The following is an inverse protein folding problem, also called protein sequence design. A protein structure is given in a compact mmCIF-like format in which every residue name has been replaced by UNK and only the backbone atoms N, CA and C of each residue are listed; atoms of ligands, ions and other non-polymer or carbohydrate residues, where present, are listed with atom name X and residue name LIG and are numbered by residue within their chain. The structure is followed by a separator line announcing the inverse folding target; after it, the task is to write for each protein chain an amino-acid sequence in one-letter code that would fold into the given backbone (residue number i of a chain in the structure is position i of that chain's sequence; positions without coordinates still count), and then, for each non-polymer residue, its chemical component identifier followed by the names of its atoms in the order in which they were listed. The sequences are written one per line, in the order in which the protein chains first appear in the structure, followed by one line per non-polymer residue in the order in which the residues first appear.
data_IF_902414656505
#
_entry.id   IF_902414656505
#
_cell.length_a   1.000
_cell.length_b   1.000
_cell.length_c   1.000
_cell.angle_alpha   90.00
_cell.angle_beta   90.00
_cell.angle_gamma   90.00
#
_symmetry.space_group_name_H-M   'P 1'
#
loop_
_entity.id
_entity.type
_entity.pdbx_description
1 polymer ?
#
# COMPACT_ATOMS: atom_id res chain seq x y z
N UNK A 1 4.36 -9.00 12.93
CA UNK A 1 4.06 -9.69 11.66
C UNK A 1 5.38 -10.73 11.84
N UNK A 2 5.51 -11.56 11.29
CA UNK A 2 6.46 -12.50 10.63
C UNK A 2 6.80 -12.83 9.18
N UNK A 3 6.08 -12.60 8.16
CA UNK A 3 6.43 -12.28 6.91
C UNK A 3 5.69 -10.27 6.03
N UNK A 4 4.21 -10.21 6.49
CA UNK A 4 4.24 -9.15 6.00
C UNK A 4 4.15 -7.43 6.93
N UNK A 5 5.78 -7.74 7.17
CA UNK A 5 6.55 -6.50 8.40
C UNK A 5 6.17 -5.34 7.68
N UNK A 6 6.46 -4.32 8.67
CA UNK A 6 6.53 -2.88 7.72
C UNK A 6 7.13 -2.68 6.91
N UNK A 7 8.71 -3.36 7.04
CA UNK A 7 9.92 -3.43 5.96
C UNK A 7 9.77 -4.32 4.76
N UNK A 8 8.76 -5.34 4.90
CA UNK A 8 8.35 -6.03 3.76
C UNK A 8 7.35 -4.86 2.75
N UNK A 9 6.66 -4.18 3.87
CA UNK A 9 5.73 -3.02 2.67
C UNK A 9 6.49 -2.29 2.21
N UNK A 10 7.42 -1.78 3.58
CA UNK A 10 8.12 -0.57 2.45
C UNK A 10 8.74 -0.50 1.50
N UNK A 11 9.25 -2.04 1.16
CA UNK A 11 9.90 -2.82 -0.06
C UNK A 11 8.98 -2.91 -1.21
N UNK A 12 7.42 -3.29 -0.74
CA UNK A 12 6.77 -3.72 -2.00
C UNK A 12 6.08 -1.97 -2.57
N UNK A 13 6.14 -1.55 -1.81
CA UNK A 13 6.16 0.03 -2.98
C UNK A 13 7.22 0.89 -3.40
N UNK A 14 8.79 0.20 -3.34
CA UNK A 14 9.36 0.05 -4.06
C UNK A 14 9.97 -1.05 -5.60
N UNK A 15 8.69 -1.68 -5.82
CA UNK A 15 8.49 -2.71 -6.86
C UNK A 15 8.16 -2.12 -8.06
N UNK A 16 8.05 -0.71 -8.45
CA UNK A 16 6.96 -0.52 -9.27
C UNK A 16 7.81 1.01 -10.44
N UNK A 17 8.51 1.45 -9.86
CA UNK A 17 8.85 2.88 -10.61
C UNK A 17 9.92 2.87 -11.52
N UNK A 18 9.90 1.44 -12.43
CA UNK A 18 10.51 1.73 -13.91
C UNK A 18 9.07 1.38 -15.01
N UNK A 19 8.11 0.87 -14.53
CA UNK A 19 6.81 0.92 -15.14
C UNK A 19 6.59 1.58 -16.14
N UNK A 20 6.46 2.95 -15.85
CA UNK A 20 5.77 4.15 -16.67
C UNK A 20 7.15 4.74 -17.16
N UNK A 21 8.17 4.23 -17.44
CA UNK A 21 9.29 5.69 -17.51
C UNK A 21 9.41 5.25 -19.11
N UNK A 22 9.47 6.26 -19.63
CA UNK A 22 9.57 6.57 -20.94
C UNK A 22 11.24 6.94 -21.33
N UNK A 23 11.73 6.46 -22.00
CA UNK A 23 13.55 6.66 -22.82
C UNK A 23 13.45 8.19 -23.84
N UNK A 24 14.53 8.98 -23.68
CA UNK A 24 14.70 10.03 -24.09
C UNK A 24 16.27 10.25 -23.43
N UNK A 25 17.00 10.45 -25.04
CA UNK A 25 18.19 10.77 -25.02
C UNK A 25 18.63 12.27 -24.06
N UNK A 26 17.85 12.87 -23.92
CA UNK A 26 17.75 14.48 -23.80
C UNK A 26 17.77 14.11 -22.26
N UNK A 27 17.47 13.43 -21.54
CA UNK A 27 17.10 13.18 -19.97
C UNK A 27 18.17 13.23 -19.40
N UNK A 28 19.78 12.75 -20.27
CA UNK A 28 20.87 12.27 -19.88
C UNK A 28 21.83 13.43 -19.53
N UNK A 29 21.30 14.96 -19.55
CA UNK A 29 21.67 16.27 -19.58
C UNK A 29 20.65 17.04 -18.68
N UNK A 30 20.90 18.13 -17.58
CA UNK A 30 20.00 18.97 -17.52
C UNK A 30 20.30 19.89 -18.47
N UNK A 31 18.61 20.15 -18.24
CA UNK A 31 17.97 21.09 -19.26
C UNK A 31 17.21 22.01 -18.91
N UNK A 32 16.72 23.01 -18.69
CA UNK A 32 16.09 23.66 -18.34
C UNK A 32 14.54 23.93 -18.86
N UNK A 33 15.03 24.11 -20.35
CA UNK A 33 14.60 24.37 -21.27
C UNK A 33 13.68 22.53 -21.75
N UNK A 34 14.22 21.97 -21.66
CA UNK A 34 13.63 20.75 -22.18
C UNK A 34 13.13 20.54 -20.53
N UNK A 35 13.31 19.87 -19.55
CA UNK A 35 12.26 20.36 -18.20
C UNK A 35 10.61 20.95 -18.50
N UNK A 36 10.62 22.60 -19.18
CA UNK A 36 9.77 23.12 -19.52
C UNK A 36 8.78 22.71 -20.69
N UNK A 37 9.62 22.11 -21.30
CA UNK A 37 8.72 21.50 -22.75
C UNK A 37 8.02 20.53 -22.53
N UNK A 38 8.86 19.63 -21.73
CA UNK A 38 8.18 17.98 -21.07
C UNK A 38 6.89 18.67 -20.29
N UNK A 39 7.03 19.51 -19.14
CA UNK A 39 6.21 19.51 -18.01
C UNK A 39 4.94 19.97 -18.75
N UNK A 40 5.18 21.06 -19.78
CA UNK A 40 3.99 21.99 -20.14
C UNK A 40 3.46 20.49 -20.97
N UNK A 41 3.83 19.57 -21.91
CA UNK A 41 3.24 18.87 -21.95
C UNK A 41 2.09 17.62 -21.65
N UNK A 42 2.98 17.40 -20.71
CA UNK A 42 2.63 16.64 -19.63
C UNK A 42 1.40 17.26 -18.67
N UNK A 43 1.42 18.47 -18.73
CA UNK A 43 0.17 19.23 -17.79
C UNK A 43 -0.87 19.29 -19.19
N UNK A 44 -0.42 19.55 -20.66
CA UNK A 44 -1.90 19.70 -21.20
C UNK A 44 -2.75 18.25 -21.72
N UNK A 45 -1.83 16.96 -21.59
CA UNK A 45 -2.16 15.84 -21.63
C UNK A 45 -3.23 15.43 -20.34
N UNK A 46 -2.38 15.54 -19.20
CA UNK A 46 -3.99 15.80 -18.08
C UNK A 46 -5.03 16.65 -17.91
N UNK A 47 -4.82 17.95 -18.42
CA UNK A 47 -5.80 19.08 -18.59
C UNK A 47 -6.95 17.59 -19.82
N UNK A 48 -6.58 17.56 -20.93
CA UNK A 48 -7.14 16.88 -21.99
C UNK A 48 -7.94 15.79 -21.04
N UNK A 49 -7.36 14.90 -20.54
CA UNK A 49 -8.10 13.86 -20.12
C UNK A 49 -8.69 14.07 -19.11
N UNK A 50 -8.46 15.04 -18.24
CA UNK A 50 -9.51 15.42 -17.47
C UNK A 50 -10.92 16.45 -17.79
N UNK A 51 -10.62 16.86 -18.82
CA UNK A 51 -12.03 17.63 -19.32
C UNK A 51 -12.81 16.42 -19.93
N UNK A 52 -12.27 15.33 -20.82
CA UNK A 52 -13.02 13.99 -20.95
C UNK A 52 -14.01 13.56 -20.27
N UNK A 53 -13.14 13.22 -18.81
CA UNK A 53 -14.19 12.61 -17.80
C UNK A 53 -14.64 12.94 -17.19
N UNK A 54 -14.60 14.74 -16.69
CA UNK A 54 -15.68 15.59 -16.06
C UNK A 54 -16.10 16.20 -17.15
N UNK A 55 -17.52 15.78 -17.79
CA UNK A 55 -18.56 16.06 -18.21
C UNK A 55 -19.09 17.20 -17.98
N UNK A 56 -19.36 17.54 -16.55
CA UNK A 56 -19.75 18.76 -16.06
C UNK A 56 -18.89 19.36 -14.90
N UNK A 57 -18.88 20.80 -14.64
CA UNK A 57 -17.99 21.41 -14.04
C UNK A 57 -16.55 21.24 -13.92
N UNK A 58 -16.08 21.09 -15.01
CA UNK A 58 -14.37 20.93 -15.39
C UNK A 58 -14.07 22.38 -14.95
N UNK A 59 -13.10 22.62 -13.50
CA UNK A 59 -12.33 23.75 -13.75
C UNK A 59 -10.94 23.53 -13.77
N UNK A 60 -10.45 24.16 -14.86
CA UNK A 60 -9.35 24.01 -15.27
C UNK A 60 -8.04 24.32 -14.29
N UNK A 61 -8.23 24.87 -13.81
CA UNK A 61 -6.82 26.00 -12.41
C UNK A 61 -7.10 25.25 -11.36
N UNK A 62 -8.33 24.31 -10.89
CA UNK A 62 -8.11 23.28 -10.11
C UNK A 62 -7.28 21.96 -10.28
N UNK A 63 -7.53 21.67 -12.06
CA UNK A 63 -6.78 20.37 -12.39
C UNK A 63 -5.57 20.88 -12.30
N UNK A 64 -4.88 22.00 -12.61
CA UNK A 64 -3.46 22.22 -12.84
C UNK A 64 -2.77 22.23 -11.20
N UNK A 65 -3.74 22.43 -10.49
CA UNK A 65 -2.96 22.57 -8.90
C UNK A 65 -2.92 21.46 -8.73
N UNK A 66 -3.78 20.20 -9.20
CA UNK A 66 -4.05 18.94 -8.51
C UNK A 66 -2.37 18.34 -9.39
N UNK A 67 -2.82 18.81 -10.60
CA UNK A 67 -1.17 18.18 -11.41
C UNK A 67 0.03 18.47 -10.76
N UNK A 68 0.25 20.26 -10.45
CA UNK A 68 1.22 20.54 -9.65
C UNK A 68 1.81 19.69 -8.75
N UNK A 69 1.03 19.42 -7.84
CA UNK A 69 0.77 19.47 -6.23
C UNK A 69 1.19 17.77 -6.63
N UNK A 70 0.68 16.74 -7.32
CA UNK A 70 0.93 15.11 -7.59
C UNK A 70 2.46 15.52 -8.04
N UNK A 71 2.77 16.49 -9.13
CA UNK A 71 4.31 16.58 -9.52
C UNK A 71 5.41 16.59 -8.39
N UNK A 72 5.01 17.69 -7.71
CA UNK A 72 6.07 17.76 -6.26
C UNK A 72 5.94 17.09 -5.50
N UNK A 73 4.94 15.96 -5.14
CA UNK A 73 4.89 14.96 -4.23
C UNK A 73 5.02 13.73 -4.48
N UNK A 74 5.15 13.49 -5.78
CA UNK A 74 6.19 12.38 -6.55
C UNK A 74 7.38 12.90 -6.90
N UNK A 75 8.13 13.91 -7.16
CA UNK A 75 9.57 14.28 -6.61
C UNK A 75 10.21 13.87 -4.81
N UNK A 76 9.36 14.43 -4.04
CA UNK A 76 9.22 13.68 -2.75
C UNK A 76 9.98 12.01 -3.04
N UNK A 77 8.70 11.75 -3.22
CA UNK A 77 8.50 9.63 -2.92
C UNK A 77 9.99 9.76 -3.59
N UNK A 78 10.13 10.03 -4.99
CA UNK A 78 11.21 9.38 -5.57
C UNK A 78 12.75 10.22 -4.94
N UNK A 79 12.16 10.97 -4.53
CA UNK A 79 13.82 11.29 -3.65
C UNK A 79 14.11 10.26 -2.31
N UNK A 80 13.06 10.31 -1.74
CA UNK A 80 12.91 9.25 -0.32
C UNK A 80 13.01 7.91 -0.63
N UNK A 81 12.99 7.23 -1.89
CA UNK A 81 12.60 5.90 -1.62
C UNK A 81 13.72 5.02 -2.69
N UNK A 82 14.40 6.07 -3.76
CA UNK A 82 15.01 5.38 -4.57
C UNK A 82 16.81 5.69 -4.26
N UNK A 83 17.68 4.44 -4.35
CA UNK A 83 18.56 4.82 -3.78
C UNK A 83 19.54 5.80 -4.26
N UNK A 84 20.67 6.36 -2.82
CA UNK A 84 21.26 7.68 -3.41
C UNK A 84 22.00 7.57 -4.95
N UNK A 85 22.62 6.22 -5.03
CA UNK A 85 23.16 5.51 -6.43
C UNK A 85 22.72 5.61 -7.86
N UNK A 86 21.43 5.53 -7.25
CA UNK A 86 20.31 5.58 -8.72
C UNK A 86 19.89 7.83 -8.53
N UNK A 87 19.88 7.89 -7.43
CA UNK A 87 19.82 9.91 -7.68
C UNK A 87 20.83 9.95 -8.10
N UNK A 88 22.22 10.03 -8.29
CA UNK A 88 22.87 10.82 -8.80
C UNK A 88 23.27 10.11 -10.42
N UNK A 89 22.41 9.35 -10.63
CA UNK A 89 22.62 8.90 -12.51
C UNK A 89 21.61 10.08 -13.03
N UNK A 90 20.39 10.16 -11.95
CA UNK A 90 19.16 11.63 -12.61
C UNK A 90 20.11 12.60 -13.32
N UNK A 91 19.95 13.38 -14.24
CA UNK A 91 20.78 14.57 -14.70
C UNK A 91 19.51 15.72 -13.90
N UNK A 92 18.08 15.11 -14.02
CA UNK A 92 17.01 16.24 -13.51
C UNK A 92 16.03 15.13 -12.93
N UNK A 93 15.76 15.44 -11.53
CA UNK A 93 15.10 14.84 -10.69
C UNK A 93 13.22 15.08 -11.08
N UNK A 94 13.28 16.61 -11.48
CA UNK A 94 12.08 16.77 -12.32
C UNK A 94 11.37 15.81 -13.36
N UNK A 95 12.12 16.11 -14.64
CA UNK A 95 12.20 15.01 -16.01
C UNK A 95 11.54 13.39 -15.29
N UNK A 96 12.66 13.29 -14.29
CA UNK A 96 12.31 11.90 -13.57
C UNK A 96 10.90 11.59 -13.41
N UNK A 97 10.58 12.65 -12.56
CA UNK A 97 8.78 12.73 -12.04
C UNK A 97 8.31 12.72 -13.13
N UNK A 98 8.51 13.33 -13.79
CA UNK A 98 7.34 13.19 -14.92
C UNK A 98 7.34 12.04 -16.35
N UNK A 99 8.31 10.74 -15.64
CA UNK A 99 8.20 9.70 -16.27
C UNK A 99 9.18 9.49 -17.17
N UNK A 100 10.10 10.52 -17.61
CA UNK A 100 10.76 10.02 -18.13
C UNK A 100 12.45 10.27 -17.93
N UNK A 101 13.28 9.25 -18.70
CA UNK A 101 14.72 9.19 -17.76
C UNK A 101 15.72 8.16 -19.02
N UNK A 102 16.87 8.41 -19.25
CA UNK A 102 17.95 7.85 -19.87
C UNK A 102 17.82 6.60 -19.93
N UNK A 103 18.53 6.06 -21.32
CA UNK A 103 18.14 4.44 -21.10
C UNK A 103 19.30 3.66 -20.18
N UNK A 104 20.19 4.25 -19.62
CA UNK A 104 21.31 4.10 -18.28
C UNK A 104 20.33 4.10 -16.71
N UNK A 105 19.46 5.04 -16.93
CA UNK A 105 18.43 5.27 -15.65
C UNK A 105 17.79 4.17 -15.68
N UNK A 106 16.91 3.73 -16.87
CA UNK A 106 16.05 2.96 -16.56
C UNK A 106 16.15 1.53 -16.60
N UNK A 107 17.48 1.37 -16.86
CA UNK A 107 18.22 0.09 -16.64
C UNK A 107 18.67 -0.35 -14.99
N UNK A 108 18.88 0.93 -14.64
CA UNK A 108 19.26 0.97 -13.40
C UNK A 108 18.02 1.09 -12.19
N UNK A 109 17.03 1.35 -12.61
CA UNK A 109 15.65 1.65 -11.28
C UNK A 109 14.72 0.13 -11.95
N UNK A 110 14.63 -0.24 -13.20
CA UNK A 110 14.41 -1.63 -13.41
C UNK A 110 15.16 -3.01 -12.52
N UNK A 111 16.48 -2.52 -13.06
CA UNK A 111 17.14 -3.80 -11.43
C UNK A 111 17.08 -3.70 -10.36
N UNK A 112 16.96 -2.40 -9.91
CA UNK A 112 16.49 -2.34 -8.23
C UNK A 112 14.46 -2.54 -8.42
N UNK A 113 13.97 -2.30 -9.10
CA UNK A 113 12.57 -2.97 -8.76
C UNK A 113 12.36 -4.25 -9.11
N UNK A 114 13.14 -4.86 -9.83
CA UNK A 114 13.18 -6.30 -10.09
C UNK A 114 14.03 -6.93 -8.86
N UNK A 115 15.11 -6.87 -8.10
CA UNK A 115 15.23 -7.28 -6.99
C UNK A 115 14.77 -7.05 -6.13
N UNK A 116 13.88 -5.99 -5.74
CA UNK A 116 12.83 -5.50 -4.48
C UNK A 116 11.68 -6.46 -4.64
N UNK A 117 11.25 -7.04 -6.39
CA UNK A 117 10.42 -7.28 -6.12
C UNK A 117 10.63 -9.03 -5.91
N UNK A 118 11.68 -9.93 -6.19
CA UNK A 118 12.05 -11.01 -6.34
C UNK A 118 12.09 -11.36 -4.60
N UNK A 119 12.43 -10.42 -4.02
CA UNK A 119 12.22 -10.27 -2.21
C UNK A 119 11.34 -10.20 -1.81
N UNK A 120 10.16 -9.14 -2.34
CA UNK A 120 8.83 -9.23 -1.79
C UNK A 120 7.95 -10.58 -2.18
N UNK A 121 7.90 -11.01 -3.49
CA UNK A 121 7.79 -11.93 -3.95
C UNK A 121 7.92 -13.56 -2.80
N UNK A 122 9.36 -13.59 -2.57
CA UNK A 122 9.60 -14.92 -1.79
C UNK A 122 9.30 -14.98 -0.73
N UNK A 123 8.68 -14.09 0.44
CA UNK A 123 8.27 -13.63 1.60
C UNK A 123 6.35 -13.78 1.52
N UNK A 124 6.29 -13.83 0.24
CA UNK A 124 4.49 -13.69 0.23
C UNK A 124 4.84 -14.75 -0.51
N UNK A 125 5.56 -16.06 -0.75
CA UNK A 125 5.38 -17.49 -1.50
C UNK A 125 5.70 -17.84 -0.37
N UNK A 126 6.24 -17.40 0.85
CA UNK A 126 6.58 -18.26 2.07
C UNK A 126 5.31 -18.47 2.92
N UNK A 127 4.88 -16.90 2.81
CA UNK A 127 3.52 -17.60 4.01
C UNK A 127 2.68 -17.94 3.32
N UNK A 128 2.60 -18.00 1.99
CA UNK A 128 1.29 -19.07 0.79
C UNK A 128 1.47 -20.30 1.82
N UNK A 129 2.88 -21.08 1.60
CA UNK A 129 3.23 -22.07 2.01
C UNK A 129 2.81 -22.76 2.99
N UNK A 130 3.29 -21.56 4.36
CA UNK A 130 2.85 -21.77 5.36
C UNK A 130 1.30 -22.28 6.08
N UNK A 131 0.59 -21.03 4.96
CA UNK A 131 -0.54 -20.70 4.98
C UNK A 131 -1.38 -22.25 4.42
N UNK A 132 -1.27 -22.21 3.02
CA UNK A 132 -1.94 -23.64 2.78
C UNK A 132 -1.48 -24.85 3.63
N UNK A 133 -0.73 -24.77 4.73
CA UNK A 133 -0.56 -26.41 5.09
C UNK A 133 -1.08 -25.99 6.66
N UNK A 134 -1.03 -25.00 7.57
CA UNK A 134 -1.76 -24.38 8.70
C UNK A 134 -2.93 -24.50 8.59
N UNK A 135 -3.89 -23.93 7.40
CA UNK A 135 -5.05 -23.55 7.63
C UNK A 135 -6.03 -24.82 7.58
N UNK A 136 -5.13 -26.44 7.31
CA UNK A 136 -6.18 -27.05 7.57
C UNK A 136 -6.10 -27.84 8.47
N UNK A 137 -6.00 -27.01 9.37
CA UNK A 137 -6.16 -26.88 11.11
C UNK A 137 -6.86 -25.95 11.37
N UNK A 138 -7.21 -24.97 10.84
CA UNK A 138 -8.05 -23.49 11.61
C UNK A 138 -9.49 -24.17 11.33
N UNK A 139 -9.80 -23.21 11.71
CA UNK A 139 -11.78 -23.30 12.00
C UNK A 139 -12.07 -22.66 10.53
N UNK A 140 -12.99 -23.46 9.83
CA UNK A 140 -13.91 -23.08 8.68
C UNK A 140 -13.97 -21.58 8.25
N UNK A 141 -14.81 -20.98 9.40
CA UNK A 141 -14.70 -19.67 9.36
C UNK A 141 -13.79 -18.44 9.16
N UNK A 142 -12.57 -19.01 10.08
CA UNK A 142 -11.13 -18.39 9.72
C UNK A 142 -10.71 -18.27 8.67
N UNK A 143 -10.90 -19.19 7.64
CA UNK A 143 -9.82 -19.36 6.49
C UNK A 143 -11.44 -19.11 5.17
N UNK A 144 -12.35 -18.60 5.66
CA UNK A 144 -12.94 -18.31 4.61
C UNK A 144 -13.27 -16.56 4.92
N UNK A 145 -13.53 -16.50 5.99
CA UNK A 145 -13.88 -14.78 6.54
C UNK A 145 -12.92 -13.49 7.21
N UNK A 146 -11.53 -14.18 7.11
CA UNK A 146 -11.09 -13.44 8.09
C UNK A 146 -9.83 -12.93 6.88
N UNK A 147 -10.10 -12.52 6.02
CA UNK A 147 -9.00 -11.37 5.07
C UNK A 147 -10.30 -9.91 4.44
N UNK A 148 -9.74 -9.14 5.37
CA UNK A 148 -9.86 -7.29 5.59
C UNK A 148 -9.20 -6.30 4.52
N UNK A 149 -8.31 -7.26 3.57
CA UNK A 149 -7.64 -6.21 3.07
C UNK A 149 -8.61 -5.34 2.20
N UNK A 150 -7.70 -4.20 2.28
CA UNK A 150 -8.53 -2.58 1.82
C UNK A 150 -9.80 -2.06 2.69
N UNK A 151 -10.44 -3.14 3.93
CA UNK A 151 -11.91 -2.78 4.63
C UNK A 151 -10.55 -1.71 5.94
N UNK A 152 -11.73 -0.68 6.12
CA UNK A 152 -11.44 0.64 6.78
C UNK A 152 -12.08 0.41 8.75
N UNK A 153 -11.34 0.20 9.23
CA UNK A 153 -11.52 0.01 10.32
C UNK A 153 -12.18 1.38 11.10
N UNK A 154 -13.42 1.28 11.60
CA UNK A 154 -14.67 2.29 11.92
C UNK A 154 -14.57 2.51 13.72
N UNK A 155 -14.70 1.65 14.44
CA UNK A 155 -14.78 1.85 15.06
C UNK A 155 -14.27 0.32 16.32
N UNK A 156 -13.98 0.25 17.40
CA UNK A 156 -13.58 -0.70 18.26
C UNK A 156 -14.62 -0.10 19.38
N UNK A 157 -15.04 -1.37 20.22
CA UNK A 157 -15.44 -1.79 20.86
C UNK A 157 -14.53 -3.06 22.09
N UNK A 158 -14.02 -2.60 22.78
CA UNK A 158 -13.38 -3.91 23.96
C UNK A 158 -13.99 -3.39 25.52
N UNK A 159 -14.06 -4.61 26.12
CA UNK A 159 -14.15 -5.66 27.28
C UNK A 159 -13.74 -6.07 27.84
N UNK A 160 -13.53 -6.77 29.29
CA UNK A 160 -12.97 -7.37 30.22
C UNK A 160 -12.46 -8.93 29.05
N UNK A 161 -13.27 -9.36 28.23
CA UNK A 161 -13.33 -10.58 27.46
C UNK A 161 -13.14 -10.22 26.34
N UNK A 162 -13.92 -9.70 25.57
CA UNK A 162 -14.18 -9.25 23.99
C UNK A 162 -13.67 -7.87 23.46
N UNK A 163 -13.04 -8.15 22.70
CA UNK A 163 -12.65 -6.78 21.46
C UNK A 163 -12.92 -7.06 20.08
N UNK A 164 -13.92 -6.24 19.89
CA UNK A 164 -14.83 -5.92 18.36
C UNK A 164 -14.06 -5.06 17.61
N UNK A 165 -13.86 -5.17 16.69
CA UNK A 165 -13.80 -4.04 15.49
C UNK A 165 -14.77 -4.13 14.30
N UNK A 166 -15.72 -3.06 13.97
CA UNK A 166 -16.39 -2.66 13.07
C UNK A 166 -15.80 -2.19 12.02
N UNK A 167 -15.54 -2.66 10.83
CA UNK A 167 -15.25 -2.32 9.31
C UNK A 167 -16.58 -1.67 8.72
N UNK A 168 -15.73 -0.72 7.95
CA UNK A 168 -15.86 -0.35 6.61
C UNK A 168 -15.46 -1.23 5.29
N UNK A 169 -16.17 -1.90 5.32
CA UNK A 169 -15.63 -3.15 3.79
C UNK A 169 -16.12 -2.44 2.06
N UNK A 170 -16.19 -1.35 2.10
CA UNK A 170 -16.73 -0.74 0.89
C UNK A 170 -15.80 -1.01 0.11
N UNK A 171 -14.63 -1.24 0.24
CA UNK A 171 -12.88 -0.96 -0.39
C UNK A 171 -12.39 -2.70 -0.61
N UNK A 172 -12.98 -3.55 0.15
CA UNK A 172 -12.18 -4.60 0.87
C UNK A 172 -13.23 -5.56 -0.15
N UNK A 173 -13.03 -7.05 0.14
CA UNK A 173 -13.20 -8.33 -0.83
C UNK A 173 -13.99 -9.11 0.16
N UNK A 174 -14.36 -8.77 1.42
CA UNK A 174 -15.32 -9.18 2.58
C UNK A 174 -16.30 -8.57 2.52
N UNK A 175 -17.58 -9.07 2.85
CA UNK A 175 -19.04 -8.87 3.44
C UNK A 175 -18.77 -8.74 4.95
N UNK A 176 -17.84 -9.21 5.53
CA UNK A 176 -17.85 -8.81 7.53
C UNK A 176 -18.35 -7.61 7.26
N UNK A 177 -19.10 -7.18 8.41
CA UNK A 177 -19.00 -5.80 8.98
C UNK A 177 -18.39 -5.78 10.31
N UNK A 178 -17.97 -6.62 11.20
CA UNK A 178 -17.39 -7.26 12.65
C UNK A 178 -16.66 -8.19 12.72
N UNK A 179 -15.24 -7.70 13.14
CA UNK A 179 -15.07 -8.94 13.68
C UNK A 179 -15.07 -9.23 15.26
N UNK A 180 -15.16 -9.63 15.84
CA UNK A 180 -15.21 -10.28 17.54
C UNK A 180 -14.32 -11.55 17.98
N UNK A 181 -13.01 -11.38 18.38
CA UNK A 181 -11.84 -11.97 19.14
C UNK A 181 -12.51 -11.96 21.06
N UNK A 182 -12.99 -13.25 21.15
CA UNK A 182 -13.22 -13.92 22.07
C UNK A 182 -12.02 -14.12 23.56
N UNK A 183 -12.32 -14.00 24.53
CA UNK A 183 -11.41 -14.09 25.63
C UNK A 183 -9.52 -13.77 24.80
N UNK A 184 -9.60 -12.82 24.54
CA UNK A 184 -8.66 -12.18 23.69
C UNK A 184 -7.20 -11.55 24.43
N UNK A 185 -6.02 -11.46 24.22
CA UNK A 185 -4.99 -10.77 25.04
C UNK A 185 -4.62 -10.28 23.89
N UNK A 186 -4.28 -8.49 23.92
CA UNK A 186 -3.45 -8.11 23.34
C UNK A 186 -1.73 -8.17 23.32
N UNK A 187 -1.44 -8.34 22.43
CA UNK A 187 0.15 -8.97 22.05
C UNK A 187 0.98 -7.65 21.71
N UNK A 188 0.35 -7.14 21.22
CA UNK A 188 0.97 -5.62 20.21
C UNK A 188 -0.35 -4.35 19.84
N UNK A 189 -0.07 -3.48 19.65
CA UNK A 189 -1.28 -2.36 19.46
C UNK A 189 0.23 -1.25 19.18
N UNK A 190 1.06 -0.66 18.63
CA UNK A 190 1.96 0.18 17.85
C UNK A 190 1.15 1.98 17.88
N UNK A 191 -0.29 1.54 17.51
CA UNK A 191 -1.25 3.46 17.05
C UNK A 191 -2.66 2.76 17.28
N UNK A 192 -3.39 4.38 17.27
CA UNK A 192 -4.89 3.85 17.32
C UNK A 192 -5.75 2.90 16.35
N UNK A 193 -6.25 2.05 16.45
CA UNK A 193 -7.14 1.73 15.09
C UNK A 193 -7.79 2.28 13.89
N UNK A 194 -8.91 2.88 15.27
CA UNK A 194 -9.46 3.47 14.44
C UNK A 194 -9.23 4.31 13.31
N UNK A 195 -10.07 4.39 12.12
CA UNK A 195 -9.86 4.88 11.10
C UNK A 195 -8.45 4.61 10.25
N UNK A 196 -8.43 3.43 10.46
CA UNK A 196 -6.99 2.80 9.63
C UNK A 196 -7.56 1.69 9.05
N UNK A 197 -6.83 1.85 7.47
CA UNK A 197 -7.18 0.55 6.33
C UNK A 197 -6.26 0.10 7.07
N UNK A 198 -7.09 -1.54 6.39
CA UNK A 198 -6.37 -2.80 7.16
C UNK A 198 -5.17 -3.02 5.56
N UNK A 199 -3.84 -3.38 5.68
CA UNK A 199 -3.25 -3.75 4.43
C UNK A 199 -2.88 -5.13 4.25
N UNK A 200 -2.78 -5.59 5.36
CA UNK A 200 -2.27 -7.30 5.32
C UNK A 200 -2.40 -7.88 6.65
N UNK A 201 -3.01 -9.34 6.48
CA UNK A 201 -2.93 -10.02 7.85
C UNK A 201 -1.82 -11.64 7.80
N UNK A 202 -2.38 -11.76 8.49
CA UNK A 202 -1.65 -13.62 9.13
C UNK A 202 -2.21 -14.24 10.15
N UNK A 203 -2.51 -14.99 10.19
CA UNK A 203 -2.89 -16.03 11.35
C UNK A 203 -2.31 -17.74 11.44
N UNK A 204 -2.04 -17.56 12.64
CA UNK A 204 -1.18 -18.74 13.64
C UNK A 204 -2.52 -19.51 14.65
N UNK A 205 -1.52 -20.55 14.59
CA UNK A 205 -1.93 -21.64 15.70
C UNK A 205 -1.88 -21.26 16.52
N UNK A 206 -1.35 -21.32 17.86
CA UNK A 206 -0.47 -21.00 18.48
C UNK A 206 -1.22 -21.89 20.17
N UNK A 207 -0.84 -22.92 20.95
CA UNK A 207 -1.09 -23.24 21.81
C UNK A 207 -2.84 -23.73 21.99
N UNK A 208 -3.56 -24.20 21.13
CA UNK A 208 -5.12 -23.92 20.78
C UNK A 208 -5.83 -22.77 21.10
N UNK A 209 -4.87 -22.12 20.62
CA UNK A 209 -5.22 -20.53 20.20
C UNK A 209 -4.84 -19.73 19.07
N UNK A 210 -6.10 -18.91 18.11
CA UNK A 210 -5.39 -17.87 17.19
C UNK A 210 -4.56 -16.80 17.87
N UNK A 211 -3.80 -16.78 17.32
CA UNK A 211 -2.88 -15.47 16.66
C UNK A 211 -2.81 -14.69 15.70
N UNK A 212 -3.53 -13.52 15.46
CA UNK A 212 -3.79 -12.43 14.43
C UNK A 212 -3.24 -11.61 14.27
N UNK A 213 -2.37 -11.09 13.22
CA UNK A 213 -0.99 -10.06 13.24
C UNK A 213 -1.75 -9.22 12.16
N UNK A 214 -1.96 -7.87 12.55
CA UNK A 214 -2.37 -7.05 11.14
C UNK A 214 -1.54 -6.09 11.03
N UNK A 215 -1.40 -5.68 9.69
CA UNK A 215 -0.84 -4.53 9.29
C UNK A 215 -1.85 -3.43 8.51
N UNK A 216 -1.67 -2.33 9.64
CA UNK A 216 -2.83 -1.42 9.31
C UNK A 216 -2.08 -0.16 8.73
N UNK A 217 -2.60 1.05 8.54
CA UNK A 217 -2.06 2.32 8.09
C UNK A 217 -2.93 3.37 8.64
N UNK A 218 -2.65 4.38 9.09
CA UNK A 218 -3.55 5.20 9.20
C UNK A 218 -3.20 6.33 8.19
N UNK A 219 -4.46 7.74 8.28
CA UNK A 219 -4.75 8.50 7.77
C UNK A 219 -2.98 9.84 7.40
N UNK A 220 -2.12 9.11 7.87
CA UNK A 220 -0.57 9.76 7.31
C UNK A 220 0.12 9.30 6.80
N UNK A 221 -0.15 7.97 6.71
CA UNK A 221 0.60 6.58 6.20
C UNK A 221 1.60 5.94 7.32
N UNK A 222 1.15 6.35 8.22
CA UNK A 222 1.66 5.61 9.62
C UNK A 222 1.55 3.75 9.33
N UNK A 223 2.25 2.96 9.73
CA UNK A 223 2.59 1.55 10.21
C UNK A 223 2.35 1.33 10.78
N UNK A 224 1.34 0.49 11.17
CA UNK A 224 0.68 0.48 12.52
C UNK A 224 0.52 -1.31 12.09
N UNK A 225 1.25 -2.26 13.44
CA UNK A 225 1.09 -3.71 14.09
C UNK A 225 -0.06 -3.86 14.85
N UNK A 226 -0.50 -4.39 14.35
CA UNK A 226 -1.89 -4.79 15.56
C UNK A 226 -1.78 -6.08 15.69
N UNK A 227 -1.57 -6.90 16.86
CA UNK A 227 -1.37 -8.76 17.15
C UNK A 227 -2.03 -8.57 18.54
N UNK A 228 -3.34 -9.96 18.26
CA UNK A 228 -4.12 -10.36 19.30
C UNK A 228 -4.31 -11.63 19.49
N UNK A 229 -3.86 -12.53 21.10
CA UNK A 229 -4.64 -13.82 20.37
C UNK A 229 -6.29 -13.69 21.09
N UNK A 230 -6.41 -15.00 20.55
CA UNK A 230 -7.57 -15.16 20.98
C UNK A 230 -8.47 -16.49 21.02
N UNK A 231 -9.36 -16.99 21.67
CA UNK A 231 -9.63 -18.43 21.82
C UNK A 231 -10.57 -18.67 20.75
N UNK A 232 -11.59 -17.91 20.46
CA UNK A 232 -12.47 -17.81 19.36
C UNK A 232 -12.52 -16.48 19.02
N UNK A 233 -12.90 -16.45 17.37
CA UNK A 233 -13.13 -15.30 16.39
C UNK A 233 -14.64 -15.51 16.19
N UNK A 234 -15.27 -14.47 15.85
CA UNK A 234 -17.09 -14.76 14.96
C UNK A 234 -16.74 -13.50 14.23
N UNK A 235 -17.81 -13.63 13.12
CA UNK A 235 -17.56 -12.55 12.10
C UNK A 235 -19.08 -12.36 11.94
N UNK A 236 -19.54 -11.23 11.74
CA UNK A 236 -21.00 -10.81 11.58
C UNK A 236 -21.35 -10.04 10.56
N UNK A 237 -22.26 -9.99 9.84
CA UNK A 237 -22.47 -9.70 9.12
C UNK A 237 -23.64 -8.67 9.21
N UNK A 238 -24.03 -7.29 8.80
CA UNK A 238 -25.09 -6.35 8.86
C UNK A 238 -26.47 -6.93 7.58
N UNK A 239 -27.11 -7.52 7.85
CA UNK A 239 -28.51 -7.97 6.77
C UNK A 239 -28.92 -6.26 6.61
N UNK A 240 -28.79 -6.75 4.14
CA UNK A 240 -29.33 -5.59 4.06
C UNK A 240 -31.08 -5.38 4.31
#
# INVERSE_FOLDING_TARGET
MKYFTKEWFELSQKTSFHLNLVEDQKAELFSEEYFQQLYNSELMDWLTLREEMYTIDFNKEEAREEFHNAFIVNQMILKRQLPQMILKQIADLRVFALYTASRKVINAVTKFCEENERSVNAIGENYRSYYKEASTSFDKEIVEDFRFHDCKVINLIQNDTNLTLTLDNSGGFTDVDEVTFENFHLIKQDGLLENTWWLYEEVYKVNNQYEFHALLENGENELIDFIISAERVSFTRKDF
#
